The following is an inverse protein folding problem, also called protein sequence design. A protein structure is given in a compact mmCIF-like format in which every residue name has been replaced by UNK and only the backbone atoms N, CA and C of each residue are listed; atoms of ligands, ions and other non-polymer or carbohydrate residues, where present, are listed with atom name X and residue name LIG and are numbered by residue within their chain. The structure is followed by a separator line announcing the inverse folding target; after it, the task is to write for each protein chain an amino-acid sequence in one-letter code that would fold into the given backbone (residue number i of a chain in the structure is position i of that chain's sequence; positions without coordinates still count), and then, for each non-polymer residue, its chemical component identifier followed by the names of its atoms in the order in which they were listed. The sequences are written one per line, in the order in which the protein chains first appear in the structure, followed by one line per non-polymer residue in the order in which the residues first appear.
data_IF_302846335864
#
_entry.id   IF_302846335864
#
_cell.length_a   1.000
_cell.length_b   1.000
_cell.length_c   1.000
_cell.angle_alpha   90.00
_cell.angle_beta   90.00
_cell.angle_gamma   90.00
#
_symmetry.space_group_name_H-M   'P 1'
#
loop_
_entity.id
_entity.type
_entity.pdbx_description
1 polymer ?
#
# COMPACT_ATOMS: atom_id res chain seq x y z
N UNK A 1 2.16 18.60 -1.74
CA UNK A 1 2.34 18.55 -0.35
C UNK A 1 2.31 17.26 0.12
N UNK A 2 1.00 16.10 -0.72
CA UNK A 2 0.75 15.31 0.47
C UNK A 2 2.38 14.14 0.51
N UNK A 3 3.28 13.78 -0.55
CA UNK A 3 4.53 13.69 -0.44
C UNK A 3 5.49 13.80 0.63
N UNK A 4 5.99 15.43 1.02
CA UNK A 4 6.00 15.69 1.72
C UNK A 4 6.08 15.39 3.41
N UNK A 5 4.73 15.35 3.36
CA UNK A 5 3.74 15.20 4.53
C UNK A 5 4.10 13.89 5.05
N UNK A 6 3.65 13.01 3.69
CA UNK A 6 3.93 11.58 4.03
C UNK A 6 5.08 10.96 4.53
N UNK A 7 6.29 11.52 3.62
CA UNK A 7 7.52 11.43 3.95
C UNK A 7 8.37 11.48 5.35
N UNK A 8 7.96 12.90 5.79
CA UNK A 8 8.22 13.52 7.19
C UNK A 8 7.28 12.14 8.12
N UNK A 9 5.97 12.29 7.80
CA UNK A 9 5.53 10.95 8.74
C UNK A 9 6.09 9.56 8.67
N UNK A 10 7.02 9.55 7.32
CA UNK A 10 7.54 7.86 7.40
C UNK A 10 8.80 8.05 8.26
N UNK A 11 9.21 9.44 8.64
CA UNK A 11 10.64 9.09 9.05
C UNK A 11 10.27 9.80 10.38
N UNK A 12 8.86 10.13 10.83
CA UNK A 12 9.03 10.05 12.69
C UNK A 12 8.18 9.23 13.08
N UNK A 13 7.71 8.09 11.97
CA UNK A 13 7.21 6.55 12.48
C UNK A 13 8.54 5.98 12.56
N UNK A 14 9.63 5.72 11.93
CA UNK A 14 11.10 4.99 11.64
C UNK A 14 11.16 5.21 12.90
N UNK A 15 11.65 6.41 13.83
CA UNK A 15 12.06 6.68 14.71
C UNK A 15 11.30 6.35 15.76
N UNK A 16 9.95 6.28 15.69
CA UNK A 16 9.46 5.69 17.16
C UNK A 16 9.10 4.72 17.03
N UNK A 17 9.08 3.74 16.08
CA UNK A 17 9.81 1.97 16.19
C UNK A 17 10.74 1.88 16.49
N UNK A 18 11.71 2.56 16.54
CA UNK A 18 12.98 2.04 16.60
C UNK A 18 13.75 1.19 17.77
N UNK A 19 12.71 0.82 18.77
CA UNK A 19 12.78 0.04 19.97
C UNK A 19 11.20 -0.80 20.53
N UNK A 20 10.55 -0.45 19.50
CA UNK A 20 9.44 -1.61 19.74
C UNK A 20 9.60 -2.43 19.45
N UNK A 21 8.27 -3.84 20.76
CA UNK A 21 8.35 -5.22 20.15
C UNK A 21 8.09 -5.67 18.87
N UNK A 22 8.05 -6.67 18.56
CA UNK A 22 8.37 -7.16 16.90
C UNK A 22 6.54 -7.59 16.87
N UNK A 23 5.66 -8.17 17.93
CA UNK A 23 4.53 -8.10 18.03
C UNK A 23 3.38 -6.71 17.74
N UNK A 24 3.75 -5.67 18.28
CA UNK A 24 3.14 -4.42 18.16
C UNK A 24 3.50 -3.81 16.63
N UNK A 25 4.68 -4.26 16.05
CA UNK A 25 4.91 -3.43 15.11
C UNK A 25 4.23 -4.29 13.51
N UNK A 26 4.21 -5.43 14.21
CA UNK A 26 3.72 -6.38 12.99
C UNK A 26 2.52 -6.40 13.77
N UNK A 27 1.51 -6.01 14.13
CA UNK A 27 -0.59 -5.17 14.39
C UNK A 27 -0.33 -4.08 13.41
N UNK A 28 0.54 -3.27 13.90
CA UNK A 28 0.35 -1.83 13.03
C UNK A 28 0.72 -1.62 11.74
N UNK A 29 1.40 -3.06 11.46
CA UNK A 29 1.59 -2.95 9.50
C UNK A 29 0.40 -3.67 9.02
N UNK A 30 -0.08 -4.97 9.80
CA UNK A 30 -1.00 -5.36 9.25
C UNK A 30 -2.74 -4.79 9.35
N UNK A 31 -2.71 -3.23 10.43
CA UNK A 31 -3.36 -2.42 10.42
C UNK A 31 -3.62 -1.98 8.93
N UNK A 32 -2.70 -1.49 9.37
CA UNK A 32 -2.36 -0.30 7.64
C UNK A 32 -2.49 -0.83 5.92
N UNK A 33 -1.82 -2.27 6.39
CA UNK A 33 -2.17 -3.05 5.18
C UNK A 33 -3.78 -3.60 5.26
N UNK A 34 -4.52 -3.53 5.73
CA UNK A 34 -5.79 -3.61 5.81
C UNK A 34 -6.30 -2.77 5.02
N UNK A 35 -5.99 -1.34 5.54
CA UNK A 35 -6.92 -0.16 5.57
C UNK A 35 -6.42 0.18 4.32
N UNK A 36 -5.35 0.35 3.50
CA UNK A 36 -5.11 0.22 2.02
C UNK A 36 -5.83 -1.26 1.00
N UNK A 37 -5.92 -2.00 1.79
CA UNK A 37 -6.95 -3.27 0.77
C UNK A 37 -8.24 -2.55 0.24
N UNK A 38 -8.99 -2.07 1.65
CA UNK A 38 -10.39 -1.09 1.80
C UNK A 38 -10.16 -0.15 0.78
N UNK A 39 -9.42 0.80 0.87
CA UNK A 39 -9.85 1.96 -0.14
C UNK A 39 -9.36 1.22 -1.56
N UNK A 40 -8.43 0.33 -2.13
CA UNK A 40 -7.76 -0.09 -3.12
C UNK A 40 -9.86 -0.64 -3.59
N UNK A 41 -10.22 -1.85 -2.67
CA UNK A 41 -11.57 -2.72 -2.61
C UNK A 41 -12.63 -1.29 -2.98
N UNK A 42 -13.17 -0.39 -2.45
CA UNK A 42 -14.64 0.79 -1.92
C UNK A 42 -14.35 1.80 -3.11
N UNK A 43 -13.26 2.32 -3.18
CA UNK A 43 -12.71 3.29 -4.36
C UNK A 43 -12.03 3.30 -5.54
N UNK A 44 -11.22 2.70 -5.40
CA UNK A 44 -10.07 2.73 -6.20
C UNK A 44 -10.49 2.02 -7.33
N UNK A 45 -10.81 0.81 -7.37
CA UNK A 45 -11.64 -0.08 -8.05
C UNK A 45 -12.46 0.39 -8.80
N UNK A 46 -13.52 0.35 -8.25
CA UNK A 46 -14.56 0.69 -8.67
C UNK A 46 -14.74 2.03 -10.14
N UNK A 47 -14.16 3.15 -9.19
CA UNK A 47 -14.12 4.41 -9.90
C UNK A 47 -12.86 4.21 -11.32
N UNK A 48 -12.08 3.56 -11.25
CA UNK A 48 -11.41 2.81 -12.44
C UNK A 48 -12.02 1.95 -13.47
N UNK A 49 -12.58 1.06 -12.82
CA UNK A 49 -13.66 0.33 -13.67
C UNK A 49 -14.63 1.35 -14.37
N UNK A 50 -15.30 2.09 -13.86
CA UNK A 50 -16.08 3.34 -14.32
C UNK A 50 -15.21 4.14 -15.58
N UNK A 51 -14.08 4.40 -14.95
CA UNK A 51 -13.17 5.32 -16.12
C UNK A 51 -12.83 5.10 -17.16
N UNK A 52 -12.13 4.27 -16.80
CA UNK A 52 -10.84 2.60 -17.75
C UNK A 52 -11.45 1.91 -18.21
N UNK A 53 -12.65 1.14 -17.86
CA UNK A 53 -13.12 0.00 -18.80
C UNK A 53 -12.49 -1.44 -18.77
N UNK A 54 -12.17 -2.02 -19.81
CA UNK A 54 -11.67 -4.11 -19.08
C UNK A 54 -10.15 -3.63 -19.19
N UNK A 55 -9.31 -2.36 -19.67
CA UNK A 55 -7.89 -2.03 -19.44
C UNK A 55 -7.30 -2.04 -18.29
N UNK A 56 -8.52 -2.06 -17.23
CA UNK A 56 -8.11 -1.65 -15.90
C UNK A 56 -7.29 -3.01 -15.32
N UNK A 57 -8.12 -3.70 -15.04
CA UNK A 57 -8.22 -5.15 -14.69
C UNK A 57 -6.41 -5.40 -15.47
N UNK A 58 -6.15 -5.42 -16.73
CA UNK A 58 -4.95 -5.85 -16.96
C UNK A 58 -3.71 -4.87 -16.47
N UNK A 59 -4.04 -3.57 -16.73
CA UNK A 59 -3.17 -2.43 -15.94
C UNK A 59 -2.78 -2.79 -14.52
N UNK A 60 -4.00 -3.58 -13.91
CA UNK A 60 -3.25 -4.02 -12.04
C UNK A 60 -3.14 -5.04 -12.18
N UNK A 61 -3.59 -6.51 -13.34
CA UNK A 61 -2.74 -7.02 -13.29
C UNK A 61 -1.08 -7.14 -13.31
N UNK A 62 -0.39 -6.32 -14.26
CA UNK A 62 0.69 -5.93 -14.53
C UNK A 62 1.29 -5.54 -12.85
N UNK A 63 0.90 -4.48 -12.18
CA UNK A 63 1.48 -3.67 -11.55
C UNK A 63 1.66 -4.70 -10.28
N UNK A 64 0.43 -5.65 -10.17
CA UNK A 64 0.63 -6.55 -8.99
C UNK A 64 2.05 -7.84 -9.82
N UNK A 65 2.03 -7.92 -10.65
CA UNK A 65 2.58 -8.93 -11.29
C UNK A 65 4.67 -8.39 -11.13
N UNK A 66 4.60 -7.36 -11.44
CA UNK A 66 5.62 -6.17 -11.05
C UNK A 66 5.70 -6.45 -9.44
N UNK A 67 5.12 -6.26 -8.56
CA UNK A 67 5.64 -5.92 -7.02
C UNK A 67 5.77 -7.82 -7.07
N UNK A 68 4.96 -8.43 -7.23
CA UNK A 68 5.49 -10.28 -6.91
C UNK A 68 7.41 -10.40 -7.47
N UNK A 69 6.98 -9.92 -8.61
CA UNK A 69 8.13 -9.89 -9.43
C UNK A 69 9.81 -9.38 -8.86
N UNK A 70 9.41 -8.35 -8.17
CA UNK A 70 10.49 -7.36 -7.45
C UNK A 70 10.62 -8.48 -5.94
N UNK A 71 9.52 -8.54 -5.08
CA UNK A 71 9.64 -9.41 -4.04
C UNK A 71 10.29 -11.06 -4.58
N UNK A 72 10.18 -11.39 -4.98
CA UNK A 72 10.54 -12.74 -5.38
C UNK A 72 12.25 -12.61 -5.78
N UNK A 73 12.69 -11.39 -6.03
CA UNK A 73 13.79 -11.01 -6.81
C UNK A 73 15.32 -10.42 -5.48
N UNK A 74 14.63 -10.36 -4.14
CA UNK A 74 15.05 -10.11 -3.25
C UNK A 74 15.36 -11.20 -2.25
#
# INVERSE_FOLDING_TARGET
SLMLFTGIGAALGSIFFIGASPATYAFVQGVAAGAMLTMVAETMLPEAYFKGGSVVGLSTLLGFLIAIFTKTLE
#
